data_IF_609012798104
#
_entry.id   IF_609012798104
#
_cell.length_a   1.000
_cell.length_b   1.000
_cell.length_c   1.000
_cell.angle_alpha   90.00
_cell.angle_beta   90.00
_cell.angle_gamma   90.00
#
_symmetry.space_group_name_H-M   'P 1'
#
loop_
_entity.id
_entity.type
_entity.pdbx_description
1 polymer ?
#
# COMPACT_ATOMS: atom_id res chain seq x y z
N UNK A 1 12.54 -1.62 -6.28
CA UNK A 1 11.88 -0.60 -5.70
C UNK A 1 12.52 -1.03 -4.62
N UNK A 2 12.78 0.38 -3.05
CA UNK A 2 12.76 0.39 -1.99
C UNK A 2 11.54 0.28 -1.51
N UNK A 3 10.78 -0.09 -0.38
CA UNK A 3 9.93 -0.52 0.28
C UNK A 3 8.78 1.01 0.74
N UNK A 4 9.92 1.92 0.85
CA UNK A 4 9.48 3.06 1.23
C UNK A 4 8.71 3.78 0.11
N UNK A 5 9.36 4.07 -1.44
CA UNK A 5 9.04 4.36 -2.47
C UNK A 5 7.55 3.68 -2.78
N UNK A 6 7.57 2.13 -2.91
CA UNK A 6 6.46 1.40 -3.16
C UNK A 6 5.35 1.62 -1.90
N UNK A 7 5.13 2.29 -0.86
CA UNK A 7 4.57 2.15 0.03
C UNK A 7 3.93 3.61 -0.01
N UNK A 8 4.81 4.85 -0.65
CA UNK A 8 4.19 6.08 -1.15
C UNK A 8 2.94 5.82 -2.40
N UNK A 9 3.86 5.39 -3.40
CA UNK A 9 2.99 5.13 -4.47
C UNK A 9 1.67 4.00 -4.42
N UNK A 10 1.27 2.87 -3.34
CA UNK A 10 0.01 2.79 -2.69
C UNK A 10 -0.31 3.77 -2.51
N UNK A 11 -0.21 4.26 -1.33
CA UNK A 11 -1.26 5.81 -1.02
C UNK A 11 -1.45 6.12 -2.04
N UNK A 12 -0.94 6.86 -2.65
CA UNK A 12 -1.03 7.64 -4.29
C UNK A 12 -2.57 7.08 -4.77
N UNK A 13 -2.33 5.66 -5.25
CA UNK A 13 -3.25 4.95 -5.58
C UNK A 13 -4.58 4.89 -5.23
N UNK A 14 -4.40 4.29 -4.14
CA UNK A 14 -5.66 4.22 -3.11
C UNK A 14 -6.11 5.05 -2.73
N UNK A 15 -5.62 6.80 -2.95
CA UNK A 15 -6.29 8.44 -3.24
C UNK A 15 -6.20 8.25 -1.56
N UNK A 16 -5.46 7.73 -0.42
CA UNK A 16 -5.35 8.25 0.67
C UNK A 16 -5.37 9.53 1.16
N UNK A 17 -6.86 9.99 1.99
CA UNK A 17 -6.39 11.01 2.09
C UNK A 17 -5.29 12.10 3.74
N UNK A 18 -5.19 11.06 4.13
CA UNK A 18 -4.40 11.18 5.34
C UNK A 18 -3.19 10.07 5.15
N UNK A 19 -2.67 11.07 4.71
CA UNK A 19 -1.28 10.50 3.85
C UNK A 19 -0.46 10.50 5.12
N UNK A 20 0.73 9.11 4.90
CA UNK A 20 1.50 8.78 5.99
C UNK A 20 0.50 8.23 6.54
N UNK A 21 -0.41 7.11 6.43
CA UNK A 21 -0.94 6.21 6.71
C UNK A 21 0.00 4.98 6.38
N UNK A 22 0.79 4.16 5.50
CA UNK A 22 1.55 3.21 5.29
C UNK A 22 3.28 4.33 5.71
N UNK A 23 3.32 4.08 6.95
CA UNK A 23 4.53 4.77 6.85
C UNK A 23 5.80 3.45 7.00
N UNK A 24 7.05 3.79 6.39
CA UNK A 24 7.78 2.35 5.66
C UNK A 24 8.37 2.08 7.76
N UNK A 25 8.76 2.29 8.73
CA UNK A 25 8.90 2.18 9.77
C UNK A 25 7.98 1.13 10.54
N UNK A 26 6.43 1.30 9.71
CA UNK A 26 5.68 0.35 10.52
C UNK A 26 5.95 -0.70 10.31
N UNK A 27 6.58 -1.13 9.35
CA UNK A 27 6.29 -1.86 8.09
C UNK A 27 7.86 -3.12 8.12
N UNK A 28 7.78 -4.35 8.78
CA UNK A 28 9.13 -4.83 8.69
C UNK A 28 9.83 -5.35 7.20
N UNK A 29 11.33 -5.57 7.40
CA UNK A 29 12.03 -5.54 5.93
C UNK A 29 11.97 -6.71 5.40
N UNK A 30 10.85 -8.08 5.89
CA UNK A 30 11.04 -9.28 5.64
C UNK A 30 9.84 -8.91 5.14
N UNK A 31 8.84 -7.60 4.84
CA UNK A 31 7.43 -8.08 4.18
C UNK A 31 7.11 -7.11 2.96
N UNK A 32 8.78 -6.63 2.49
CA UNK A 32 8.72 -6.29 0.89
C UNK A 32 7.95 -7.05 -0.06
N UNK A 33 8.83 -7.99 -0.16
CA UNK A 33 7.93 -8.69 -1.30
C UNK A 33 6.30 -8.91 -0.99
N UNK A 34 5.74 -9.03 -0.09
CA UNK A 34 4.15 -8.46 0.31
C UNK A 34 3.86 -6.84 -0.20
N UNK A 35 4.51 -6.31 0.11
CA UNK A 35 4.49 -4.90 -0.57
C UNK A 35 4.32 -4.66 -1.97
N UNK A 36 5.42 -5.16 -2.27
CA UNK A 36 5.35 -5.42 -4.13
C UNK A 36 4.47 -5.78 -4.89
N UNK A 37 3.79 -7.23 -4.22
CA UNK A 37 3.09 -7.26 -4.55
C UNK A 37 1.43 -6.71 -4.70
N UNK A 38 1.14 -5.97 -3.55
CA UNK A 38 0.00 -5.40 -3.62
C UNK A 38 0.53 -4.14 -4.65
N UNK A 39 1.40 -3.45 -4.46
CA UNK A 39 2.03 -2.32 -5.63
C UNK A 39 1.90 -2.88 -6.82
N UNK A 40 2.40 -4.09 -7.73
CA UNK A 40 1.91 -4.31 -8.48
C UNK A 40 0.46 -4.84 -9.33
N UNK A 41 -0.21 -5.01 -7.68
CA UNK A 41 -2.02 -4.98 -8.05
C UNK A 41 -2.32 -3.84 -8.39
N UNK A 42 -2.23 -2.41 -7.82
CA UNK A 42 -2.55 -1.41 -7.72
C UNK A 42 -1.80 -1.52 -8.96
N UNK A 43 -0.66 -1.00 -9.47
CA UNK A 43 -0.11 -0.54 -10.60
C UNK A 43 -0.80 -0.92 -12.24
N UNK A 44 -1.06 -2.45 -11.91
CA UNK A 44 -1.61 -2.69 -13.25
C UNK A 44 -3.05 -2.89 -13.65
N UNK A 45 -3.56 -1.79 -12.54
CA UNK A 45 -4.96 -1.56 -13.01
C UNK A 45 -5.08 -0.02 -13.02
N UNK A 46 -5.75 0.25 -14.15
CA UNK A 46 -6.62 1.96 -14.63
C UNK A 46 -7.25 2.35 -13.42
N UNK A 47 -8.12 1.69 -12.81
CA UNK A 47 -9.48 2.25 -12.12
C UNK A 47 -9.66 1.09 -10.24
N UNK A 48 -9.70 1.70 -9.05
CA UNK A 48 -9.78 0.64 -8.38
C UNK A 48 -11.04 1.58 -7.58
N UNK A 49 -12.30 0.86 -7.62
CA UNK A 49 -13.44 1.60 -7.17
C UNK A 49 -12.94 2.19 -5.17
N UNK A 50 -14.19 3.00 -4.57
CA UNK A 50 -13.91 3.33 -3.10
C UNK A 50 -13.81 2.49 -2.38
N UNK A 51 -14.55 1.32 -2.40
CA UNK A 51 -14.86 0.05 -1.56
C UNK A 51 -13.33 -0.86 -1.72
N UNK A 52 -12.64 -1.65 -3.10
CA UNK A 52 -11.60 -1.86 -3.20
C UNK A 52 -10.89 -1.14 -2.48
N UNK A 53 -10.53 0.25 -2.76
CA UNK A 53 -9.29 1.23 -1.95
C UNK A 53 -9.20 0.77 -0.43
N UNK A 54 -10.98 1.03 -0.02
CA UNK A 54 -10.91 0.52 1.77
C UNK A 54 -10.27 -0.97 1.81
N UNK A 55 -10.87 -1.70 1.27
CA UNK A 55 -10.24 -3.14 1.46
C UNK A 55 -9.28 -3.16 1.94
N UNK A 56 -8.11 -3.09 0.27
CA UNK A 56 -7.19 -2.84 0.27
C UNK A 56 -5.90 -1.88 1.12
N UNK A 57 -6.45 -1.11 1.70
CA UNK A 57 -5.93 -0.17 2.62
C UNK A 57 -6.37 -0.90 4.60
N UNK A 58 -7.28 -1.28 4.99
CA UNK A 58 -7.05 -2.40 5.85
C UNK A 58 -6.77 -3.84 5.78
N UNK A 59 -6.11 -4.10 4.63
CA UNK A 59 -5.68 -5.09 4.31
C UNK A 59 -3.99 -4.72 4.44
N UNK A 60 -3.39 -3.85 4.15
CA UNK A 60 -2.48 -3.75 4.44
C UNK A 60 -2.35 -2.74 5.86
N UNK A 61 -3.34 -2.25 6.03
CA UNK A 61 -3.09 -1.79 7.76
C UNK A 61 -2.69 -3.23 8.78
N UNK A 62 -3.27 -4.32 8.53
CA UNK A 62 -3.02 -5.25 9.86
C UNK A 62 -1.68 -6.00 9.07
N UNK A 63 -0.93 -5.47 8.16
CA UNK A 63 0.81 -5.46 7.97
C UNK A 63 1.18 -5.36 8.94
N UNK A 64 0.99 -4.25 9.48
CA UNK A 64 2.10 -3.42 10.13
C UNK A 64 2.23 -4.04 11.38
N UNK A 65 3.25 -3.37 12.51
CA UNK A 65 4.05 -4.99 13.32
C UNK A 65 3.76 -4.32 14.66
#
# INVERSE_FOLDING_TARGET
MDKETMLKEIEEKLKVVNKGILKPEDFDDSQKEEIEDYHKMLTSRNDISAMEQTAILDELSKMRK
#
